data_IF_716282713496
#
_entry.id   IF_716282713496
#
_cell.length_a   1.000
_cell.length_b   1.000
_cell.length_c   1.000
_cell.angle_alpha   90.00
_cell.angle_beta   90.00
_cell.angle_gamma   90.00
#
_symmetry.space_group_name_H-M   'P 1'
#
loop_
_entity.id
_entity.type
_entity.pdbx_description
1 polymer ?
#
# COMPACT_ATOMS: atom_id res chain seq x y z
N UNK A 1 -9.13 -6.52 6.29
CA UNK A 1 -9.17 -7.03 7.53
C UNK A 1 -9.58 -5.85 8.27
N UNK A 2 -8.46 -4.49 8.37
CA UNK A 2 -8.38 -3.50 9.20
C UNK A 2 -10.07 -2.49 8.60
N UNK A 3 -10.65 -2.57 7.44
CA UNK A 3 -11.56 -1.84 7.19
C UNK A 3 -13.03 -2.81 7.02
N UNK A 4 -12.63 -4.49 7.59
CA UNK A 4 -13.75 -4.84 7.99
C UNK A 4 -14.10 -4.98 9.20
N UNK A 5 -13.16 -5.45 10.62
CA UNK A 5 -13.71 -4.41 11.68
C UNK A 5 -14.35 -3.30 11.59
N UNK A 6 -13.67 -2.57 11.16
CA UNK A 6 -14.43 -0.98 10.53
C UNK A 6 -15.59 -1.09 10.19
N UNK A 7 -16.07 -1.96 9.47
CA UNK A 7 -17.54 -2.65 8.54
C UNK A 7 -18.11 -3.03 9.40
N UNK A 8 -18.02 -3.47 10.56
CA UNK A 8 -19.08 -4.73 11.19
C UNK A 8 -18.65 -6.26 11.06
N UNK A 9 -17.82 -6.56 10.07
CA UNK A 9 -17.92 -7.69 9.26
C UNK A 9 -17.12 -8.63 10.47
N UNK A 10 -16.33 -7.75 11.14
CA UNK A 10 -15.16 -9.02 12.08
C UNK A 10 -15.18 -7.84 13.09
N UNK A 11 -15.05 -9.11 14.73
CA UNK A 11 -15.26 -8.45 15.92
C UNK A 11 -14.18 -7.81 16.14
N UNK A 12 -12.79 -7.84 15.30
CA UNK A 12 -11.78 -7.23 16.18
C UNK A 12 -10.51 -7.48 15.02
N UNK A 13 -9.92 -6.75 15.18
CA UNK A 13 -7.87 -6.86 13.87
C UNK A 13 -7.36 -7.61 15.44
N UNK A 14 -6.41 -8.64 14.75
CA UNK A 14 -5.62 -9.30 15.46
C UNK A 14 -3.86 -8.26 14.71
N UNK A 15 -3.50 -7.60 16.16
CA UNK A 15 -2.04 -6.85 16.27
C UNK A 15 -1.16 -8.20 16.39
N UNK A 16 0.16 -8.55 15.15
CA UNK A 16 0.98 -9.83 15.21
C UNK A 16 2.12 -9.11 15.70
N UNK A 17 2.85 -9.64 17.04
CA UNK A 17 3.86 -8.78 17.58
C UNK A 17 3.54 -7.72 18.43
N UNK A 18 3.95 -7.66 19.82
CA UNK A 18 4.03 -6.61 20.34
C UNK A 18 5.73 -6.11 20.89
N UNK A 19 6.48 -6.67 20.87
CA UNK A 19 8.33 -7.13 21.13
C UNK A 19 9.32 -6.12 20.39
N UNK A 20 8.82 -5.67 19.24
CA UNK A 20 9.50 -4.83 18.08
C UNK A 20 10.53 -4.27 18.91
N UNK A 21 11.67 -3.90 18.07
CA UNK A 21 12.33 -3.01 18.52
C UNK A 21 12.01 -1.65 18.08
N UNK A 22 11.04 -1.30 18.36
CA UNK A 22 10.01 -0.14 17.47
C UNK A 22 9.52 1.06 18.91
N UNK A 23 9.11 2.00 18.38
CA UNK A 23 8.77 2.92 19.81
C UNK A 23 7.80 2.53 20.41
N UNK A 24 6.22 1.60 19.74
CA UNK A 24 5.26 0.95 20.31
C UNK A 24 5.19 -0.29 20.97
N UNK A 25 6.59 -1.12 19.89
CA UNK A 25 6.45 -2.48 20.17
C UNK A 25 6.12 -3.21 18.98
N UNK A 26 4.82 -2.41 17.97
CA UNK A 26 4.66 -3.00 16.68
C UNK A 26 5.37 -2.70 15.60
N UNK A 27 5.11 -3.76 14.58
CA UNK A 27 5.98 -3.79 13.42
C UNK A 27 5.43 -2.05 12.53
N UNK A 28 6.79 -1.46 12.46
CA UNK A 28 6.70 0.00 11.50
C UNK A 28 6.64 -0.20 10.19
N UNK A 29 5.61 0.25 9.17
CA UNK A 29 5.57 0.28 7.89
C UNK A 29 5.35 1.63 7.03
N UNK A 30 6.21 1.53 6.06
CA UNK A 30 5.74 2.39 4.58
C UNK A 30 4.41 1.99 3.88
N UNK A 31 2.99 3.03 4.75
CA UNK A 31 1.83 2.63 3.89
C UNK A 31 1.76 3.45 2.64
N UNK A 32 1.99 3.11 1.43
CA UNK A 32 1.53 4.12 0.12
C UNK A 32 -0.23 4.13 -0.54
N UNK A 33 -0.63 4.84 -0.88
CA UNK A 33 -2.16 5.03 -1.17
C UNK A 33 -1.84 3.69 -2.70
N UNK A 34 -2.78 2.83 -2.95
CA UNK A 34 -2.80 2.18 -3.93
C UNK A 34 -2.97 2.91 -5.55
N UNK A 35 -3.32 3.86 -5.19
CA UNK A 35 -3.33 4.97 -7.26
C UNK A 35 -2.07 5.40 -7.03
N UNK A 36 -1.57 5.83 -5.92
CA UNK A 36 -0.26 6.83 -6.01
C UNK A 36 0.99 5.26 -6.45
N UNK A 37 1.00 4.53 -6.37
CA UNK A 37 1.29 2.78 -6.48
C UNK A 37 1.33 2.87 -8.03
N UNK A 38 0.10 2.95 -8.43
CA UNK A 38 0.01 2.61 -9.72
C UNK A 38 -0.18 3.21 -10.90
N UNK A 39 -0.18 4.47 -10.40
CA UNK A 39 0.09 5.70 -11.22
C UNK A 39 2.27 6.05 -11.58
N UNK A 40 2.90 5.47 -10.42
CA UNK A 40 4.00 4.90 -10.64
C UNK A 40 4.12 4.14 -11.20
N UNK A 41 3.95 3.11 -11.57
CA UNK A 41 3.78 1.94 -12.70
C UNK A 41 3.57 2.89 -14.15
N UNK A 42 2.78 3.37 -14.48
CA UNK A 42 2.40 4.16 -16.03
C UNK A 42 3.40 4.93 -16.24
N UNK A 43 3.59 6.00 -14.97
CA UNK A 43 4.76 6.97 -15.21
C UNK A 43 5.97 6.63 -15.64
N UNK A 44 6.63 5.17 -14.96
CA UNK A 44 7.41 4.54 -15.19
C UNK A 44 8.03 4.14 -16.41
N UNK A 45 6.84 3.43 -16.66
CA UNK A 45 6.69 2.94 -18.30
C UNK A 45 6.57 4.14 -19.52
N UNK A 46 5.29 5.06 -19.18
CA UNK A 46 6.11 6.15 -20.03
C UNK A 46 7.29 7.13 -19.96
N UNK A 47 8.23 6.35 -19.20
CA UNK A 47 9.24 7.51 -18.99
C UNK A 47 10.01 6.77 -20.02
N UNK A 48 10.40 5.46 -20.08
CA UNK A 48 11.44 4.25 -20.23
C UNK A 48 10.36 4.27 -21.92
N UNK A 49 9.60 3.98 -21.89
CA UNK A 49 9.01 3.57 -23.40
C UNK A 49 8.46 4.32 -24.25
N UNK A 50 8.71 5.70 -25.00
CA UNK A 50 7.89 6.72 -25.45
C UNK A 50 7.17 6.50 -26.16
N UNK A 51 8.31 5.39 -27.10
CA UNK A 51 7.48 5.06 -28.43
C UNK A 51 6.09 4.38 -28.42
N UNK A 52 5.45 3.73 -27.25
CA UNK A 52 4.31 2.97 -27.66
C UNK A 52 3.03 3.70 -27.33
N UNK A 53 3.35 4.76 -26.82
CA UNK A 53 2.43 5.83 -26.23
C UNK A 53 1.80 7.15 -27.86
N UNK A 54 2.38 7.05 -28.38
CA UNK A 54 2.46 8.03 -30.17
C UNK A 54 2.19 6.99 -30.60
N UNK A 55 0.78 6.10 -30.23
CA UNK A 55 -0.45 5.65 -31.80
C UNK A 55 -0.08 7.05 -32.65
N UNK A 56 -0.08 7.66 -33.87
CA UNK A 56 -0.33 8.11 -34.76
C UNK A 56 -0.61 7.08 -35.96
#
# INVERSE_FOLDING_TARGET
MAAEVAAGRRASLAIFGTDFPTPDGTGIRDYIHVEDLADAHVKSWNTWFPAVTRRR
#
